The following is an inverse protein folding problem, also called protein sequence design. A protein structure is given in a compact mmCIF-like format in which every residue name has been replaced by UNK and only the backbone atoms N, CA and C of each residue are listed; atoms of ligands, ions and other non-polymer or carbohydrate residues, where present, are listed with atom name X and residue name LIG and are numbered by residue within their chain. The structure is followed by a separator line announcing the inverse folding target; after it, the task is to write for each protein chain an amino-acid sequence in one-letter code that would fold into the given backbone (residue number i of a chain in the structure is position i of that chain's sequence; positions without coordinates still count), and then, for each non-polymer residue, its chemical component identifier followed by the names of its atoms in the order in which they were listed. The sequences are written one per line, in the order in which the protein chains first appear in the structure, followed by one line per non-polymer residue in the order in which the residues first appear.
data_IF_737386761009
#
_entry.id   IF_737386761009
#
_cell.length_a   1.000
_cell.length_b   1.000
_cell.length_c   1.000
_cell.angle_alpha   90.00
_cell.angle_beta   90.00
_cell.angle_gamma   90.00
#
_symmetry.space_group_name_H-M   'P 1'
#
loop_
_entity.id
_entity.type
_entity.pdbx_description
1 polymer ?
#
# COMPACT_ATOMS: atom_id res chain seq x y z
N UNK A 1 37.88 41.95 -11.96
CA UNK A 1 36.84 41.37 -12.09
C UNK A 1 35.87 39.88 -12.26
N UNK A 2 35.88 39.34 -11.59
CA UNK A 2 35.62 38.15 -11.48
C UNK A 2 34.08 37.60 -11.64
N UNK A 3 33.93 37.47 -12.73
CA UNK A 3 32.00 37.20 -12.84
C UNK A 3 31.66 35.82 -12.91
N UNK A 4 32.42 34.83 -12.05
CA UNK A 4 32.34 33.28 -12.34
C UNK A 4 30.96 32.46 -11.75
N UNK A 5 30.78 33.67 -10.77
CA UNK A 5 30.11 33.09 -9.44
C UNK A 5 28.93 33.40 -9.56
N UNK A 6 27.95 34.27 -10.67
CA UNK A 6 26.44 34.59 -10.73
C UNK A 6 25.88 33.15 -11.55
N UNK A 7 26.48 32.15 -11.88
CA UNK A 7 25.70 31.16 -12.30
C UNK A 7 25.63 29.81 -11.44
N UNK A 8 26.45 30.06 -10.26
CA UNK A 8 26.07 28.76 -9.57
C UNK A 8 24.56 28.69 -8.52
N UNK A 9 24.48 29.86 -8.61
CA UNK A 9 23.13 29.76 -7.72
C UNK A 9 21.52 29.23 -8.13
N UNK A 10 21.42 30.07 -9.90
CA UNK A 10 20.02 29.46 -10.48
C UNK A 10 20.15 27.92 -10.53
N UNK A 11 21.65 27.33 -11.44
CA UNK A 11 21.70 25.98 -11.41
C UNK A 11 21.73 24.83 -10.36
N UNK A 12 21.72 25.45 -8.68
CA UNK A 12 21.50 24.59 -7.68
C UNK A 12 20.46 24.61 -7.05
N UNK A 13 19.44 26.10 -7.84
CA UNK A 13 17.55 25.85 -7.38
C UNK A 13 17.51 25.44 -8.36
N UNK A 14 17.77 25.47 -9.66
CA UNK A 14 17.28 24.31 -10.67
C UNK A 14 17.24 22.81 -10.10
N UNK A 15 18.46 22.55 -10.15
CA UNK A 15 18.42 20.93 -9.33
C UNK A 15 17.85 20.43 -8.51
N UNK A 16 17.45 21.73 -7.23
CA UNK A 16 16.77 21.20 -6.13
C UNK A 16 15.71 21.55 -6.86
N UNK A 17 14.81 21.87 -7.39
CA UNK A 17 13.40 22.02 -8.20
C UNK A 17 13.70 20.48 -8.51
N UNK A 18 14.13 20.40 -9.64
CA UNK A 18 14.06 19.13 -10.17
C UNK A 18 13.71 18.03 -9.22
N UNK A 19 14.94 17.24 -8.27
CA UNK A 19 14.76 16.67 -7.49
C UNK A 19 13.84 16.51 -6.43
N UNK A 20 13.17 17.47 -5.85
CA UNK A 20 12.09 17.70 -4.99
C UNK A 20 10.90 17.67 -6.03
N UNK A 21 10.62 17.80 -7.07
CA UNK A 21 9.22 17.82 -8.04
C UNK A 21 9.44 16.10 -8.37
N UNK A 22 11.05 15.02 -8.51
CA UNK A 22 10.75 14.34 -8.83
C UNK A 22 11.02 13.41 -7.40
N UNK A 23 11.11 13.84 -6.46
CA UNK A 23 10.96 13.35 -5.03
C UNK A 23 9.06 12.26 -4.65
N UNK A 24 7.97 13.13 -5.32
CA UNK A 24 6.81 12.85 -5.26
C UNK A 24 5.91 12.00 -6.48
N UNK A 25 6.73 11.63 -7.47
CA UNK A 25 6.31 11.26 -8.64
C UNK A 25 5.90 9.85 -8.23
N UNK A 26 4.76 9.19 -8.82
CA UNK A 26 4.71 8.05 -8.58
C UNK A 26 5.51 7.04 -9.33
N UNK A 27 5.30 5.86 -8.82
CA UNK A 27 6.17 4.90 -8.88
C UNK A 27 5.93 4.26 -10.41
N UNK A 28 4.60 4.34 -10.89
CA UNK A 28 5.01 4.01 -12.37
C UNK A 28 5.97 5.14 -13.55
N UNK A 29 6.29 6.16 -12.93
CA UNK A 29 6.71 7.21 -13.49
C UNK A 29 8.52 6.97 -13.14
N UNK A 30 9.04 6.29 -12.78
CA UNK A 30 10.04 5.96 -12.17
C UNK A 30 11.50 6.15 -13.17
N UNK A 31 11.15 6.22 -14.40
CA UNK A 31 11.77 6.34 -15.18
C UNK A 31 12.31 7.87 -15.65
N UNK A 32 11.15 8.59 -15.05
CA UNK A 32 11.04 10.12 -14.96
C UNK A 32 11.51 10.40 -13.76
N UNK A 33 11.48 9.75 -12.80
CA UNK A 33 12.48 9.83 -11.82
C UNK A 33 13.99 10.28 -12.09
N UNK A 34 14.37 9.25 -12.50
CA UNK A 34 15.13 8.61 -12.63
C UNK A 34 16.73 9.64 -13.73
N UNK A 35 15.66 10.05 -14.85
CA UNK A 35 15.98 11.39 -15.41
C UNK A 35 16.10 12.87 -14.48
N UNK A 36 15.35 12.91 -14.11
CA UNK A 36 15.67 14.54 -13.00
C UNK A 36 16.68 14.15 -12.21
N UNK A 37 16.91 12.80 -12.01
CA UNK A 37 18.21 12.93 -10.62
C UNK A 37 19.41 12.80 -11.52
N UNK A 38 19.19 12.15 -12.75
CA UNK A 38 20.49 12.25 -13.18
C UNK A 38 21.19 14.27 -13.81
N UNK A 39 19.71 14.63 -14.36
CA UNK A 39 19.53 15.94 -14.47
C UNK A 39 19.86 16.83 -13.68
N UNK A 40 19.58 16.40 -12.36
CA UNK A 40 19.76 17.67 -11.00
C UNK A 40 20.97 17.13 -10.41
N UNK A 41 21.28 15.81 -10.40
CA UNK A 41 22.80 15.90 -10.10
C UNK A 41 23.77 16.28 -10.80
N UNK A 42 23.76 15.88 -12.18
CA UNK A 42 24.73 16.44 -13.58
C UNK A 42 24.77 17.74 -13.16
N UNK A 43 24.10 18.68 -12.68
CA UNK A 43 23.91 20.19 -12.70
C UNK A 43 24.45 20.30 -11.02
N UNK A 44 23.95 19.77 -10.55
CA UNK A 44 24.73 19.85 -9.02
C UNK A 44 25.92 19.71 -8.74
N UNK A 45 26.63 18.35 -9.54
CA UNK A 45 27.87 18.49 -9.57
C UNK A 45 28.76 19.12 -10.48
N UNK A 46 28.38 19.41 -11.52
CA UNK A 46 28.98 20.91 -12.32
C UNK A 46 29.24 22.24 -11.36
N UNK A 47 28.36 22.25 -10.91
CA UNK A 47 28.69 23.35 -9.32
C UNK A 47 29.73 23.08 -8.56
N UNK A 48 29.38 22.29 -7.95
CA UNK A 48 30.53 21.35 -6.94
C UNK A 48 32.24 21.26 -7.48
N UNK A 49 32.01 20.43 -8.58
CA UNK A 49 33.68 20.57 -9.35
C UNK A 49 34.29 21.74 -9.56
N UNK A 50 33.28 22.98 -9.79
CA UNK A 50 33.33 24.68 -10.52
C UNK A 50 34.43 25.28 -9.60
N UNK A 51 33.38 25.02 -8.03
CA UNK A 51 33.97 25.57 -6.87
C UNK A 51 35.46 24.69 -5.74
N UNK A 52 35.46 23.56 -6.30
CA UNK A 52 36.42 22.67 -6.08
C UNK A 52 37.60 23.41 -6.96
N UNK A 53 37.56 23.86 -7.84
CA UNK A 53 38.87 24.18 -8.86
C UNK A 53 39.30 25.62 -8.72
N UNK A 54 38.29 25.80 -7.43
CA UNK A 54 38.68 27.87 -7.24
C UNK A 54 40.11 27.90 -6.71
N UNK A 55 40.73 26.97 -5.89
CA UNK A 55 42.07 27.35 -5.05
C UNK A 55 43.07 26.67 -5.96
N UNK A 56 44.33 26.56 -6.42
CA UNK A 56 45.10 25.90 -7.59
C UNK A 56 45.90 24.88 -6.77
N UNK A 57 45.54 23.64 -6.71
CA UNK A 57 46.81 22.25 -6.24
C UNK A 57 47.90 23.14 -6.30
N UNK A 58 49.03 22.24 -5.70
CA UNK A 58 50.21 22.77 -5.98
C UNK A 58 50.99 21.59 -6.89
N UNK A 59 49.76 20.05 -7.35
CA UNK A 59 50.32 19.23 -8.20
C UNK A 59 49.45 18.53 -8.98
N UNK A 60 49.47 18.43 -10.29
CA UNK A 60 48.22 17.55 -11.30
C UNK A 60 48.09 16.67 -10.81
N UNK A 61 48.76 15.73 -9.99
CA UNK A 61 48.20 14.11 -9.79
C UNK A 61 47.06 14.57 -8.57
N UNK A 62 46.99 15.83 -7.53
CA UNK A 62 45.48 16.02 -6.78
C UNK A 62 44.48 16.51 -7.39
N UNK A 63 45.11 17.78 -8.64
CA UNK A 63 43.65 17.46 -9.39
C UNK A 63 42.66 16.68 -10.05
N UNK A 64 43.68 15.71 -10.76
CA UNK A 64 43.06 14.39 -10.94
C UNK A 64 42.21 13.53 -10.17
N UNK A 65 42.68 12.75 -8.95
CA UNK A 65 42.71 12.32 -8.05
C UNK A 65 41.00 13.25 -7.02
N UNK A 66 41.25 14.56 -6.79
CA UNK A 66 39.72 15.37 -6.39
C UNK A 66 38.90 15.37 -7.29
N UNK A 67 39.09 15.24 -8.81
CA UNK A 67 38.11 15.62 -9.79
C UNK A 67 37.16 14.32 -9.83
N UNK A 68 38.12 12.86 -9.97
CA UNK A 68 37.70 11.35 -10.08
C UNK A 68 36.84 11.27 -8.32
N UNK A 69 37.73 11.74 -7.57
CA UNK A 69 36.48 11.71 -5.93
C UNK A 69 35.32 12.55 -6.14
N UNK A 70 35.08 13.63 -6.45
CA UNK A 70 34.21 14.27 -6.68
C UNK A 70 33.11 14.04 -7.61
N UNK A 71 33.30 13.24 -8.49
CA UNK A 71 32.26 12.09 -9.40
C UNK A 71 31.96 11.25 -8.73
N UNK A 72 32.80 10.52 -8.22
CA UNK A 72 32.78 9.38 -7.17
C UNK A 72 31.69 9.75 -5.81
N UNK A 73 31.48 10.78 -5.22
CA UNK A 73 30.99 11.05 -3.83
C UNK A 73 29.75 11.74 -4.54
N UNK A 74 29.50 12.15 -5.87
CA UNK A 74 28.48 13.06 -6.60
C UNK A 74 27.61 11.54 -6.80
N UNK A 75 28.15 10.51 -7.93
CA UNK A 75 27.21 9.28 -7.67
C UNK A 75 26.57 8.33 -6.75
N UNK A 76 27.97 8.24 -5.44
CA UNK A 76 27.06 7.96 -4.27
C UNK A 76 26.25 8.93 -3.62
N UNK A 77 25.76 9.97 -3.66
CA UNK A 77 25.01 10.79 -2.96
C UNK A 77 23.92 10.51 -3.91
N UNK A 78 23.97 10.84 -5.52
CA UNK A 78 22.66 10.24 -6.09
C UNK A 78 21.85 8.92 -5.91
N UNK A 79 22.85 7.56 -5.74
CA UNK A 79 22.37 6.50 -5.30
C UNK A 79 21.69 6.78 -3.96
N UNK A 80 22.30 7.33 -3.34
CA UNK A 80 21.90 7.22 -1.57
C UNK A 80 20.76 8.30 -1.10
N UNK A 81 20.38 9.07 -2.33
CA UNK A 81 19.33 9.94 -2.57
C UNK A 81 18.05 8.77 -2.96
N UNK A 82 18.65 8.12 -3.82
CA UNK A 82 17.67 7.12 -4.42
C UNK A 82 17.15 6.36 -3.54
N UNK A 83 17.92 5.53 -3.17
CA UNK A 83 17.79 4.87 -2.05
C UNK A 83 16.49 5.18 -0.55
N UNK A 84 17.37 6.57 -0.28
CA UNK A 84 16.09 7.03 0.84
C UNK A 84 14.74 7.36 0.25
N UNK A 85 14.76 8.07 -1.02
CA UNK A 85 13.80 7.81 -1.35
C UNK A 85 12.91 6.42 -1.76
N UNK A 86 13.01 5.77 -1.89
CA UNK A 86 12.60 3.85 -1.91
C UNK A 86 12.30 3.47 -0.36
N UNK A 87 13.59 3.87 0.96
CA UNK A 87 13.02 3.28 2.07
C UNK A 87 12.08 4.23 2.57
N UNK A 88 12.32 5.60 2.32
CA UNK A 88 11.24 6.38 3.21
C UNK A 88 9.80 7.01 2.80
N UNK A 89 9.78 7.59 1.26
CA UNK A 89 8.98 8.02 0.01
C UNK A 89 8.15 7.03 -0.43
N UNK A 90 8.83 6.13 -0.83
CA UNK A 90 8.19 4.77 -1.83
C UNK A 90 7.85 3.26 -1.26
N UNK A 91 8.17 2.78 -0.07
CA UNK A 91 8.37 1.90 1.06
C UNK A 91 7.03 1.18 1.19
N UNK A 92 5.93 2.07 1.34
CA UNK A 92 4.62 1.59 1.93
C UNK A 92 3.35 1.65 -0.38
N UNK A 93 4.08 2.22 -1.26
CA UNK A 93 3.28 2.06 -2.24
C UNK A 93 4.71 0.48 -3.07
N UNK A 94 5.57 0.51 -2.59
CA UNK A 94 6.17 -0.68 -3.65
C UNK A 94 5.72 -1.83 -2.63
N UNK A 95 5.22 -2.03 -1.23
CA UNK A 95 5.08 -3.09 -0.49
C UNK A 95 3.70 -4.14 -0.74
N UNK A 96 2.67 -2.45 -1.26
CA UNK A 96 1.06 -2.85 -1.93
C UNK A 96 1.06 -3.05 -2.92
N UNK A 97 2.09 -2.65 -3.47
CA UNK A 97 2.14 -2.86 -5.39
C UNK A 97 1.55 -4.13 -5.63
N UNK A 98 0.25 -3.57 -6.60
CA UNK A 98 -0.48 -5.03 -7.78
C UNK A 98 -0.27 -5.05 -8.91
N UNK A 99 0.41 -5.73 -9.27
CA UNK A 99 0.78 -6.12 -10.92
C UNK A 99 -0.33 -6.59 -11.52
N UNK A 100 -1.40 -6.21 -12.97
CA UNK A 100 -2.32 -6.53 -13.22
C UNK A 100 -1.29 -7.12 -14.49
N UNK A 101 -1.89 -8.42 -15.11
CA UNK A 101 -1.14 -8.83 -16.14
C UNK A 101 -2.12 -8.73 -17.50
N UNK A 102 -1.64 -8.26 -18.27
CA UNK A 102 -2.97 -8.40 -19.92
C UNK A 102 -3.84 -9.40 -19.76
N UNK A 103 -3.91 -10.18 -19.30
CA UNK A 103 -5.32 -11.35 -18.86
C UNK A 103 -5.97 -11.07 -18.22
N UNK A 104 -6.10 -9.62 -17.26
CA UNK A 104 -6.65 -9.13 -15.92
C UNK A 104 -6.35 -9.93 -15.19
N UNK A 105 -5.33 -10.36 -14.88
CA UNK A 105 -5.15 -11.27 -13.83
C UNK A 105 -4.18 -10.25 -12.83
N UNK A 106 -4.75 -10.29 -11.90
CA UNK A 106 -3.56 -9.56 -10.29
C UNK A 106 -3.27 -10.64 -9.77
N UNK A 107 -1.60 -10.09 -9.53
CA UNK A 107 -0.95 -10.56 -8.79
C UNK A 107 -0.25 -9.51 -7.54
N UNK A 108 -0.63 -9.86 -6.43
CA UNK A 108 -0.36 -8.95 -5.18
C UNK A 108 0.90 -9.39 -4.61
N UNK A 109 1.45 -8.86 -3.89
CA UNK A 109 3.03 -9.09 -3.15
C UNK A 109 2.19 -9.99 -1.85
N UNK A 110 2.73 -11.49 -1.58
CA UNK A 110 2.27 -12.63 -0.82
C UNK A 110 2.63 -11.63 0.87
N UNK A 111 3.89 -11.37 0.69
CA UNK A 111 4.21 -10.64 1.58
C UNK A 111 3.16 -10.03 2.90
N UNK A 112 3.05 -9.24 2.85
CA UNK A 112 1.84 -8.18 3.80
C UNK A 112 0.75 -9.51 4.15
N UNK A 113 0.42 -10.33 3.04
CA UNK A 113 -0.93 -11.41 3.39
C UNK A 113 -0.65 -12.33 4.11
N UNK A 114 0.83 -13.04 4.21
CA UNK A 114 1.44 -13.38 5.23
C UNK A 114 1.54 -13.42 6.68
N UNK A 115 1.78 -11.97 6.65
CA UNK A 115 2.10 -11.34 7.90
C UNK A 115 1.07 -11.35 8.83
N UNK A 116 -0.03 -10.87 7.92
CA UNK A 116 -1.50 -10.87 8.36
C UNK A 116 -1.91 -12.60 8.78
N UNK A 117 -1.44 -13.07 8.11
CA UNK A 117 -2.07 -14.55 8.29
C UNK A 117 -1.35 -14.76 10.28
N UNK A 118 -0.28 -14.66 10.56
CA UNK A 118 -0.46 -14.72 11.95
C UNK A 118 -0.83 -13.89 13.42
N UNK A 119 -1.84 -12.81 12.53
CA UNK A 119 -2.85 -12.38 13.76
C UNK A 119 -4.76 -12.55 13.48
N UNK A 120 -5.00 -12.91 14.67
CA UNK A 120 -6.40 -13.58 14.86
C UNK A 120 -7.26 -12.31 13.85
N UNK A 121 -7.58 -12.20 12.76
CA UNK A 121 -8.25 -11.08 12.57
C UNK A 121 -10.05 -11.26 12.84
N UNK A 122 -10.53 -9.75 13.78
CA UNK A 122 -11.21 -9.84 14.06
C UNK A 122 -12.84 -10.23 13.40
N UNK A 123 -13.97 -10.46 13.64
CA UNK A 123 -15.08 -11.28 13.23
C UNK A 123 -15.78 -9.78 12.32
N UNK A 124 -16.29 -10.08 11.17
CA UNK A 124 -17.12 -9.37 10.74
C UNK A 124 -18.76 -9.66 11.39
N UNK A 125 -19.96 -8.76 11.47
CA UNK A 125 -20.89 -9.42 12.15
C UNK A 125 -21.95 -8.43 11.86
N UNK A 126 -22.82 -9.40 10.99
CA UNK A 126 -24.43 -8.17 10.89
C UNK A 126 -24.91 -7.44 11.91
N UNK A 127 -25.70 -6.34 11.81
CA UNK A 127 -26.54 -5.71 12.57
C UNK A 127 -27.10 -6.46 13.53
N UNK A 128 -27.75 -7.70 13.04
CA UNK A 128 -28.48 -8.78 14.49
C UNK A 128 -26.81 -9.85 15.65
N UNK A 129 -26.11 -9.59 15.05
CA UNK A 129 -24.77 -9.86 15.52
C UNK A 129 -24.34 -11.60 15.11
N UNK A 130 -24.94 -11.68 14.22
CA UNK A 130 -24.65 -13.22 13.19
C UNK A 130 -23.25 -13.13 12.53
N UNK A 131 -22.13 -13.94 12.98
CA UNK A 131 -21.29 -13.72 12.44
C UNK A 131 -20.89 -14.07 10.98
N UNK A 132 -20.36 -13.29 9.96
CA UNK A 132 -20.43 -13.42 8.92
C UNK A 132 -19.08 -14.01 8.11
N UNK A 133 -18.35 -13.52 9.05
CA UNK A 133 -16.67 -14.00 9.04
C UNK A 133 -16.22 -14.14 10.10
N UNK A 134 -15.40 -14.79 9.79
CA UNK A 134 -14.53 -15.10 11.49
C UNK A 134 -13.22 -15.67 11.00
N UNK A 135 -12.15 -15.47 11.79
CA UNK A 135 -10.87 -16.15 11.60
C UNK A 135 -10.65 -17.59 12.97
N UNK A 136 -10.34 -19.10 12.21
CA UNK A 136 -9.78 -19.72 12.44
C UNK A 136 -8.44 -20.45 12.61
N UNK A 137 -7.80 -20.39 13.61
CA UNK A 137 -6.23 -21.00 13.71
C UNK A 137 -6.29 -22.38 12.95
N UNK A 138 -5.99 -22.98 11.96
CA UNK A 138 -5.59 -24.41 11.53
C UNK A 138 -4.29 -24.33 11.25
N UNK A 139 -3.80 -25.53 12.11
CA UNK A 139 -2.32 -25.58 11.99
C UNK A 139 -1.25 -24.41 12.35
N UNK A 140 -1.24 -23.21 13.02
CA UNK A 140 -0.75 -22.16 13.17
C UNK A 140 -0.87 -20.99 12.21
N UNK A 141 -2.21 -21.49 11.32
CA UNK A 141 -2.35 -20.19 10.15
C UNK A 141 -3.34 -20.04 10.22
N UNK A 142 -3.94 -18.48 10.65
CA UNK A 142 -5.09 -17.99 10.91
C UNK A 142 -5.58 -17.79 9.46
N UNK A 143 -6.55 -18.97 8.72
CA UNK A 143 -7.56 -19.07 8.17
C UNK A 143 -8.88 -18.25 8.37
N UNK A 144 -9.60 -17.38 7.30
CA UNK A 144 -10.64 -16.90 6.97
C UNK A 144 -11.63 -18.19 6.65
N UNK A 145 -12.86 -18.03 7.66
CA UNK A 145 -13.87 -18.88 7.48
C UNK A 145 -15.55 -18.36 6.83
N UNK A 146 -15.80 -18.57 6.57
CA UNK A 146 -17.37 -18.06 6.41
C UNK A 146 -18.51 -18.95 6.84
N UNK A 147 -18.94 -18.69 7.77
CA UNK A 147 -19.81 -19.62 8.34
C UNK A 147 -21.32 -19.66 7.87
N UNK A 148 -21.56 -18.34 6.76
CA UNK A 148 -22.88 -18.07 6.05
C UNK A 148 -22.77 -19.32 5.37
N UNK A 149 -21.74 -19.86 4.57
CA UNK A 149 -21.99 -21.14 3.08
C UNK A 149 -23.14 -22.08 3.46
N UNK A 150 -23.19 -22.26 4.75
CA UNK A 150 -24.35 -23.13 5.14
C UNK A 150 -25.86 -22.92 5.41
N UNK A 151 -25.90 -21.49 5.57
CA UNK A 151 -27.22 -20.73 5.98
C UNK A 151 -27.71 -19.91 4.76
N UNK A 152 -26.78 -19.08 3.98
CA UNK A 152 -27.38 -18.00 3.17
C UNK A 152 -26.82 -18.69 1.63
N UNK A 153 -27.30 -18.01 0.65
CA UNK A 153 -26.45 -18.07 -0.56
C UNK A 153 -24.87 -17.13 -0.16
N UNK A 154 -23.72 -17.56 -0.20
CA UNK A 154 -22.63 -16.59 -0.36
C UNK A 154 -22.21 -15.83 -1.06
N UNK A 155 -22.70 -16.04 -2.72
CA UNK A 155 -22.70 -14.98 -3.53
C UNK A 155 -23.12 -13.61 -3.30
N UNK A 156 -24.17 -14.05 -2.88
CA UNK A 156 -24.77 -12.51 -2.31
C UNK A 156 -23.69 -11.61 -1.43
N UNK A 157 -23.27 -11.89 -0.53
CA UNK A 157 -22.55 -11.40 0.17
C UNK A 157 -20.58 -11.26 -0.27
N UNK A 158 -20.66 -11.75 -1.57
CA UNK A 158 -18.78 -11.55 -2.16
C UNK A 158 -18.57 -9.92 -2.40
N UNK A 159 -19.60 -9.64 -2.64
CA UNK A 159 -19.22 -8.12 -3.52
C UNK A 159 -18.95 -7.28 -2.40
N UNK A 160 -19.60 -7.37 -1.21
CA UNK A 160 -19.97 -6.67 0.46
C UNK A 160 -18.79 -7.17 1.52
N UNK A 161 -18.66 -8.35 1.39
CA UNK A 161 -17.60 -9.05 2.50
C UNK A 161 -16.34 -8.64 1.62
N UNK A 162 -15.93 -9.03 0.49
CA UNK A 162 -14.69 -9.40 -0.37
C UNK A 162 -14.31 -10.70 0.34
N UNK A 163 -12.70 -10.41 -0.24
CA UNK A 163 -12.21 -12.01 -0.08
C UNK A 163 -10.80 -11.88 0.85
N UNK A 164 -10.39 -12.46 1.38
CA UNK A 164 -9.04 -12.77 2.03
C UNK A 164 -8.46 -14.00 1.49
N UNK A 165 -7.19 -13.54 0.33
CA UNK A 165 -6.21 -14.55 0.08
C UNK A 165 -4.86 -14.35 -0.16
N UNK A 166 -4.10 -15.42 0.39
CA UNK A 166 -2.55 -15.11 0.33
C UNK A 166 -2.34 -15.29 -1.10
N UNK A 167 -2.98 -15.40 -2.10
CA UNK A 167 -2.57 -15.82 -3.57
C UNK A 167 -2.90 -14.61 -4.31
N UNK A 168 -4.61 -13.66 -3.92
CA UNK A 168 -4.79 -13.12 -4.94
C UNK A 168 -5.22 -11.71 -4.01
N UNK A 169 -4.39 -11.37 -3.09
CA UNK A 169 -5.00 -10.14 -1.97
C UNK A 169 -6.15 -10.16 -1.08
N UNK A 170 -6.82 -9.34 -0.86
CA UNK A 170 -7.77 -8.39 -0.35
C UNK A 170 -8.70 -7.83 -1.31
N UNK A 171 -9.82 -7.68 -0.91
CA UNK A 171 -10.75 -7.21 -1.83
C UNK A 171 -11.90 -6.70 -0.85
N UNK A 172 -12.99 -5.68 -1.24
CA UNK A 172 -13.89 -5.19 -0.49
C UNK A 172 -13.84 -4.52 0.73
N UNK A 173 -14.44 -4.88 1.59
CA UNK A 173 -14.54 -4.26 3.04
C UNK A 173 -12.90 -4.83 4.30
N UNK A 174 -13.13 -6.39 3.29
CA UNK A 174 -11.60 -6.95 3.88
C UNK A 174 -10.13 -6.15 3.80
N UNK A 175 -10.28 -5.21 2.71
CA UNK A 175 -9.34 -4.65 2.32
C UNK A 175 -9.60 -3.14 2.62
N UNK A 176 -10.45 -2.86 2.95
CA UNK A 176 -10.92 -1.04 2.96
C UNK A 176 -11.09 -1.23 4.89
N UNK A 177 -11.01 -2.14 5.68
CA UNK A 177 -11.11 -2.52 6.81
C UNK A 177 -9.76 -3.35 7.48
N UNK A 178 -9.00 -3.48 6.48
CA UNK A 178 -7.75 -4.67 6.87
C UNK A 178 -7.10 -4.07 8.15
N UNK A 179 -6.70 -2.88 8.23
CA UNK A 179 -6.05 -2.44 9.93
C UNK A 179 -6.40 -1.87 10.40
N UNK A 180 -7.60 -1.94 10.99
CA UNK A 180 -8.93 -2.98 12.10
C UNK A 180 -9.29 -3.73 12.16
N UNK A 181 -9.60 -4.77 10.84
CA UNK A 181 -9.61 -5.59 11.56
C UNK A 181 -8.23 -6.70 11.85
N UNK A 182 -7.06 -6.21 11.70
CA UNK A 182 -5.67 -6.89 12.19
C UNK A 182 -5.04 -6.28 13.13
N UNK A 183 -5.82 -5.23 13.97
CA UNK A 183 -5.86 -4.55 15.31
C UNK A 183 -4.59 -3.91 14.73
N UNK A 184 -3.84 -3.49 13.75
CA UNK A 184 -2.92 -2.12 13.77
C UNK A 184 -3.39 -1.20 14.17
N UNK A 185 -4.66 -0.75 14.00
CA UNK A 185 -5.74 0.58 14.30
C UNK A 185 -5.87 0.46 15.94
N UNK A 186 -5.80 1.24 16.39
CA UNK A 186 -6.90 1.43 18.49
C UNK A 186 -6.19 0.58 18.91
N UNK A 187 -4.96 -0.26 18.79
CA UNK A 187 -4.43 -1.63 20.29
C UNK A 187 -3.04 -1.51 19.80
N UNK A 188 -2.50 -0.17 19.51
CA UNK A 188 -0.96 -0.44 19.68
C UNK A 188 -0.31 -0.17 20.19
N UNK A 189 -0.27 0.15 21.83
CA UNK A 189 -0.57 -0.09 23.43
C UNK A 189 -0.31 -2.22 23.71
N UNK A 190 -1.76 -2.60 23.02
CA UNK A 190 -2.09 -3.90 23.56
C UNK A 190 -1.10 -5.17 22.39
N UNK A 191 -0.46 -4.34 21.21
CA UNK A 191 0.11 -5.27 20.06
C UNK A 191 1.75 -5.16 21.09
N UNK A 192 2.10 -4.15 21.54
CA UNK A 192 3.35 -3.88 22.22
C UNK A 192 3.20 -5.23 23.31
N UNK A 193 2.04 -4.88 24.05
CA UNK A 193 1.88 -6.01 25.39
C UNK A 193 2.08 -7.63 25.11
N UNK A 194 0.84 -7.96 23.80
CA UNK A 194 1.03 -8.75 23.34
C UNK A 194 2.49 -9.70 22.47
N UNK A 195 3.50 -8.63 21.94
CA UNK A 195 4.66 -9.01 21.66
C UNK A 195 5.98 -9.01 22.72
N UNK A 196 5.90 -8.85 23.92
CA UNK A 196 6.42 -9.23 25.28
C UNK A 196 5.86 -10.24 25.57
N UNK A 197 4.45 -10.62 25.68
CA UNK A 197 3.65 -12.47 26.25
C UNK A 197 3.87 -12.81 25.67
N UNK A 198 4.31 -12.81 24.27
CA UNK A 198 4.14 -13.90 22.83
C UNK A 198 2.53 -14.12 22.73
N UNK A 199 1.73 -13.48 22.91
CA UNK A 199 0.30 -13.83 22.71
C UNK A 199 0.13 -13.42 21.10
N UNK A 200 -0.73 -14.09 20.64
CA UNK A 200 -1.33 -13.75 19.17
C UNK A 200 -2.12 -12.40 19.21
N UNK A 201 -1.84 -11.58 18.37
CA UNK A 201 -2.14 -10.03 18.51
C UNK A 201 -3.80 -10.24 17.74
N UNK A 202 -4.72 -9.76 18.43
CA UNK A 202 -6.27 -10.05 18.37
C UNK A 202 -6.71 -9.08 17.43
N UNK A 203 -7.25 -8.96 16.13
CA UNK A 203 -7.53 -8.18 15.87
C UNK A 203 -9.20 -7.02 15.90
N UNK A 204 -9.86 -6.33 15.58
CA UNK A 204 -11.00 -5.69 16.05
C UNK A 204 -12.20 -6.15 15.45
N UNK A 205 -13.64 -6.86 16.30
CA UNK A 205 -14.68 -6.87 15.42
C UNK A 205 -15.12 -6.17 14.99
N UNK A 206 -15.85 -6.10 13.86
CA UNK A 206 -16.75 -5.48 12.54
C UNK A 206 -18.00 -5.83 12.62
N UNK A 207 -18.99 -4.56 13.32
CA UNK A 207 -20.52 -4.98 12.87
C UNK A 207 -21.10 -3.88 12.20
N UNK A 208 -21.06 -4.80 10.98
CA UNK A 208 -22.06 -3.99 9.36
C UNK A 208 -23.60 -3.55 10.29
N UNK A 209 -24.15 -2.73 8.82
CA UNK A 209 -25.35 -2.28 9.03
C UNK A 209 -26.08 -2.77 8.35
N UNK A 210 -25.71 -4.10 7.64
CA UNK A 210 -26.21 -4.82 7.10
C UNK A 210 -27.16 -6.04 7.29
N UNK A 211 -28.29 -6.34 7.30
CA UNK A 211 -28.92 -7.66 7.73
C UNK A 211 -28.89 -9.02 6.63
N UNK A 212 -28.19 -9.77 7.08
CA UNK A 212 -28.00 -10.99 6.46
C UNK A 212 -29.52 -11.50 5.99
N UNK A 213 -30.40 -11.93 6.74
CA UNK A 213 -31.60 -12.34 5.81
C UNK A 213 -32.09 -11.33 5.14
N UNK A 214 -31.98 -9.89 4.69
CA UNK A 214 -32.63 -8.89 3.88
C UNK A 214 -31.56 -9.46 2.68
N UNK A 215 -30.52 -9.19 2.72
CA UNK A 215 -29.27 -9.57 1.82
C UNK A 215 -29.95 -10.89 1.11
N UNK A 216 -30.05 -12.05 1.70
CA UNK A 216 -30.21 -13.50 0.77
C UNK A 216 -31.98 -12.78 0.65
N UNK A 217 -32.89 -12.51 1.43
CA UNK A 217 -33.92 -12.51 0.07
C UNK A 217 -34.09 -11.49 -0.84
N UNK A 218 -33.26 -10.40 -0.67
CA UNK A 218 -33.00 -9.69 -2.18
C UNK A 218 -32.28 -10.39 -2.87
N UNK A 219 -31.35 -10.96 -2.55
CA UNK A 219 -30.55 -11.96 -3.72
C UNK A 219 -31.32 -13.19 -4.63
N UNK A 220 -32.28 -13.57 -3.69
CA UNK A 220 -33.35 -14.89 -4.28
C UNK A 220 -34.11 -13.90 -5.33
N UNK A 221 -34.96 -12.91 -5.01
CA UNK A 221 -35.50 -11.74 -5.28
C UNK A 221 -34.90 -11.65 -6.79
N UNK A 222 -33.56 -11.35 -6.67
CA UNK A 222 -32.65 -10.64 -7.83
C UNK A 222 -32.50 -12.20 -9.18
N UNK A 223 -32.04 -12.97 -8.20
CA UNK A 223 -32.31 -14.34 -8.71
C UNK A 223 -31.16 -13.80 -10.35
N UNK A 224 -31.04 -14.35 -11.14
CA UNK A 224 -29.85 -14.76 -12.08
C UNK A 224 -30.04 -13.35 -12.72
N UNK A 225 -30.50 -12.39 -12.55
CA UNK A 225 -31.09 -11.38 -13.52
C UNK A 225 -29.86 -10.34 -13.12
N UNK A 226 -28.86 -9.48 -14.08
CA UNK A 226 -27.62 -8.83 -14.24
C UNK A 226 -28.30 -7.85 -13.31
N UNK A 227 -27.82 -7.35 -12.21
CA UNK A 227 -27.97 -6.04 -11.73
C UNK A 227 -27.55 -5.97 -10.23
N UNK A 228 -27.99 -4.88 -9.44
CA UNK A 228 -27.93 -4.23 -8.42
C UNK A 228 -28.77 -3.78 -7.98
N UNK A 229 -29.40 -4.23 -6.49
CA UNK A 229 -30.23 -3.76 -5.41
C UNK A 229 -29.50 -3.17 -3.96
N UNK A 230 -30.17 -1.85 -3.64
CA UNK A 230 -29.32 -1.60 -2.73
C UNK A 230 -30.52 -1.05 -1.07
N UNK A 231 -30.88 -1.73 -0.38
CA UNK A 231 -31.84 -1.20 0.16
C UNK A 231 -30.83 -0.37 1.43
N UNK A 232 -32.02 0.79 2.11
CA UNK A 232 -31.72 1.24 2.91
C UNK A 232 -32.62 1.82 4.02
N UNK A 233 -32.37 2.00 5.24
CA UNK A 233 -32.88 3.13 6.35
C UNK A 233 -33.25 4.36 5.70
N UNK A 234 -34.19 5.05 5.29
CA UNK A 234 -34.04 6.34 5.28
C UNK A 234 -34.33 7.27 6.00
N UNK A 235 -34.24 7.03 7.60
CA UNK A 235 -34.49 7.47 9.04
C UNK A 235 -32.93 7.54 9.12
N UNK A 236 -31.62 6.36 8.94
CA UNK A 236 -30.58 6.65 9.30
C UNK A 236 -29.68 6.38 8.02
N UNK A 237 -30.03 6.33 7.14
CA UNK A 237 -28.97 5.85 6.10
C UNK A 237 -28.04 4.76 5.97
N UNK A 238 -28.61 4.10 7.32
CA UNK A 238 -27.87 2.40 7.23
C UNK A 238 -28.16 1.88 6.13
N UNK A 239 -27.15 1.13 5.33
CA UNK A 239 -27.36 -0.42 4.15
C UNK A 239 -28.00 -1.47 4.83
N UNK A 240 -29.16 -1.57 4.77
CA UNK A 240 -29.01 -2.82 5.15
C UNK A 240 -29.20 -3.98 4.20
N UNK A 241 -29.40 -3.92 2.88
CA UNK A 241 -29.10 -5.23 1.70
C UNK A 241 -27.77 -4.56 0.38
N UNK A 242 -27.11 -4.70 0.11
CA UNK A 242 -26.64 -4.33 -1.47
C UNK A 242 -26.00 -6.18 -1.81
N UNK A 243 -27.24 -5.64 -2.79
CA UNK A 243 -26.65 -7.31 -3.91
C UNK A 243 -26.39 -6.86 -5.39
N UNK A 244 -25.33 -7.77 -5.93
CA UNK A 244 -24.94 -7.37 -7.08
C UNK A 244 -24.90 -8.98 -7.92
N UNK A 245 -25.47 -8.86 -8.47
CA UNK A 245 -25.31 -10.18 -9.90
C UNK A 245 -24.37 -10.07 -11.02
N UNK A 246 -23.22 -10.88 -11.92
CA UNK A 246 -23.22 -12.24 -11.00
C UNK A 246 -22.37 -12.13 -9.71
N UNK A 247 -22.25 -12.59 -8.37
CA UNK A 247 -21.93 -12.67 -7.22
C UNK A 247 -20.77 -13.29 -7.54
N UNK A 248 -19.86 -14.08 -6.63
CA UNK A 248 -18.93 -14.92 -6.46
C UNK A 248 -18.42 -15.54 -5.26
N UNK A 249 -18.32 -16.80 -5.03
CA UNK A 249 -17.74 -17.61 -3.31
C UNK A 249 -16.61 -16.49 -2.89
N UNK A 250 -16.10 -15.68 -1.65
CA UNK A 250 -15.20 -15.63 -1.14
C UNK A 250 -14.76 -16.08 -0.96
N UNK A 251 -14.62 -17.71 -0.59
CA UNK A 251 -14.17 -18.87 0.05
C UNK A 251 -13.26 -19.24 -1.14
N UNK A 252 -13.52 -19.35 -2.04
CA UNK A 252 -13.30 -20.17 -3.02
C UNK A 252 -12.39 -19.64 -4.60
#
# INVERSE_FOLDING_TARGET
MRPRRFWHAPALVTALVLLMYGMFLPIEQEPTWLLLLWIGGALAGLVMISQINAAPPSNDLSRTVSRIGTVIILGFLMLSLQLLRQQLIKAEAISSYVVTSADGSTTSNVRPVLATQRVLRGPISDRKGRILVESMLVNGIARRSYPLAGAYDITAFGHILGFFSPRYGQSGLEARFNDYLSGERGNEWQSLLNEWTGELPQGNALTLTIDAELQDQVARLLGDRRGAVVVLDPRTGAILAMVSRPGFDPSR
#
